data_IF_707382051563
#
_entry.id   IF_707382051563
#
_cell.length_a   1.000
_cell.length_b   1.000
_cell.length_c   1.000
_cell.angle_alpha   90.00
_cell.angle_beta   90.00
_cell.angle_gamma   90.00
#
_symmetry.space_group_name_H-M   'P 1'
#
loop_
_entity.id
_entity.type
_entity.pdbx_description
1 polymer ?
#
# COMPACT_ATOMS: atom_id res chain seq x y z
N UNK A 1 15.63 -18.34 1.58
CA UNK A 1 15.06 -17.28 0.62
C UNK A 1 13.57 -16.74 0.22
N UNK A 2 12.89 -18.09 0.07
CA UNK A 2 11.60 -17.73 0.10
C UNK A 2 10.49 -17.12 0.82
N UNK A 3 10.85 -17.88 2.50
CA UNK A 3 10.02 -17.32 3.53
C UNK A 3 9.93 -15.50 3.57
N UNK A 4 11.64 -15.47 3.61
CA UNK A 4 12.10 -13.57 3.32
C UNK A 4 11.45 -12.92 2.11
N UNK A 5 11.00 -13.51 1.11
CA UNK A 5 10.30 -12.51 0.32
C UNK A 5 8.97 -12.47 0.56
N UNK A 6 8.31 -13.50 1.01
CA UNK A 6 7.03 -13.53 1.51
C UNK A 6 6.88 -12.77 2.56
N UNK A 7 7.45 -12.51 3.53
CA UNK A 7 7.78 -11.63 5.09
C UNK A 7 7.51 -9.73 4.44
N UNK A 8 8.61 -9.86 3.51
CA UNK A 8 8.69 -8.58 3.20
C UNK A 8 7.55 -8.17 2.51
N UNK A 9 7.36 -8.96 1.46
CA UNK A 9 5.78 -8.70 0.40
C UNK A 9 4.68 -8.57 1.42
N UNK A 10 4.10 -9.48 2.15
CA UNK A 10 3.24 -9.20 3.17
C UNK A 10 3.20 -7.90 4.12
N UNK A 11 4.48 -7.85 4.76
CA UNK A 11 4.84 -6.60 5.31
C UNK A 11 4.25 -5.46 4.51
N UNK A 12 4.66 -5.19 3.48
CA UNK A 12 4.61 -4.14 2.77
C UNK A 12 3.40 -3.92 2.23
N UNK A 13 2.88 -4.92 1.62
CA UNK A 13 1.22 -5.19 1.49
C UNK A 13 0.14 -4.35 2.32
N UNK A 14 0.79 -5.00 3.96
CA UNK A 14 -0.04 -4.55 4.93
C UNK A 14 -0.15 -2.98 5.30
N UNK A 15 1.51 -2.75 5.65
CA UNK A 15 1.36 -1.23 5.52
C UNK A 15 0.65 -0.79 4.93
N UNK A 16 0.61 -0.44 3.36
CA UNK A 16 0.01 -0.30 2.33
C UNK A 16 -1.44 0.10 2.30
N UNK A 17 -1.83 -1.24 2.89
CA UNK A 17 -3.36 -1.46 2.78
C UNK A 17 -4.29 -0.13 4.21
N UNK A 18 -3.27 -0.34 5.12
CA UNK A 18 -3.23 0.60 6.64
C UNK A 18 -3.22 2.22 5.86
N UNK A 19 -2.18 2.51 5.37
CA UNK A 19 -2.43 3.60 4.49
C UNK A 19 -2.94 3.82 4.01
N UNK A 20 -3.62 3.46 2.52
CA UNK A 20 -5.12 3.43 1.65
C UNK A 20 -5.83 3.63 3.11
N UNK A 21 -6.29 3.03 4.14
CA UNK A 21 -7.66 3.15 4.95
C UNK A 21 -7.49 4.37 5.96
N UNK A 22 -6.20 4.71 6.00
CA UNK A 22 -6.37 6.12 6.96
C UNK A 22 -6.51 7.30 5.91
N UNK A 23 -5.63 7.23 4.67
CA UNK A 23 -6.09 7.98 3.35
C UNK A 23 -7.68 8.21 3.08
N UNK A 24 -8.57 7.39 2.88
CA UNK A 24 -9.88 7.25 2.76
C UNK A 24 -10.67 7.50 4.20
N UNK A 25 -10.01 7.45 4.96
CA UNK A 25 -10.84 7.82 6.25
C UNK A 25 -10.56 9.41 6.95
N UNK A 26 -9.51 10.08 6.26
CA UNK A 26 -9.21 11.16 6.30
C UNK A 26 -9.76 12.21 5.22
N UNK A 27 -10.00 11.28 3.97
CA UNK A 27 -10.78 12.13 2.90
C UNK A 27 -12.53 12.13 2.86
N UNK A 28 -13.41 11.34 4.16
CA UNK A 28 -14.28 10.82 4.35
C UNK A 28 -14.77 12.44 5.40
N UNK A 29 -14.13 12.28 6.31
CA UNK A 29 -14.16 13.17 7.27
C UNK A 29 -13.14 14.58 6.99
N UNK A 30 -12.18 14.62 6.74
CA UNK A 30 -11.66 15.92 6.76
C UNK A 30 -11.72 16.46 5.18
N UNK A 31 -12.17 15.89 3.87
CA UNK A 31 -11.97 16.15 2.57
C UNK A 31 -10.62 15.68 2.24
N UNK A 32 -10.58 16.59 1.33
CA UNK A 32 -9.67 16.68 0.19
C UNK A 32 -8.12 17.23 0.45
N UNK A 33 -8.54 18.28 1.05
CA UNK A 33 -7.42 19.32 1.31
C UNK A 33 -6.28 18.74 2.59
N UNK A 34 -7.01 17.37 3.29
CA UNK A 34 -6.07 16.82 4.57
C UNK A 34 -5.78 15.30 3.82
N UNK A 35 -6.68 14.68 3.21
CA UNK A 35 -6.15 13.60 2.48
C UNK A 35 -5.20 13.81 1.37
N UNK A 36 -4.98 14.81 0.65
CA UNK A 36 -4.03 15.20 -0.61
C UNK A 36 -2.78 15.29 0.31
N UNK A 37 -2.43 16.11 1.27
CA UNK A 37 -1.26 15.56 1.98
C UNK A 37 -1.00 14.33 2.44
N UNK A 38 -1.76 13.76 3.05
CA UNK A 38 -1.53 12.08 3.92
C UNK A 38 -1.12 11.72 3.10
N UNK A 39 -1.66 11.11 0.98
CA UNK A 39 -1.41 10.53 0.45
C UNK A 39 0.23 11.00 -0.05
N UNK A 40 0.69 11.73 -0.30
CA UNK A 40 2.11 12.70 -0.39
C UNK A 40 2.67 11.72 0.39
N UNK A 41 2.90 12.08 1.70
CA UNK A 41 3.41 11.82 3.15
C UNK A 41 3.14 10.05 2.69
N UNK A 42 2.34 9.22 2.38
CA UNK A 42 2.22 8.18 2.71
C UNK A 42 2.83 7.49 1.14
N UNK A 43 3.18 8.03 -0.19
CA UNK A 43 3.83 7.72 -1.20
C UNK A 43 5.16 7.98 -0.37
N UNK A 44 5.88 8.86 -0.35
CA UNK A 44 7.12 9.02 0.20
C UNK A 44 7.65 8.32 0.86
N UNK A 45 6.92 7.62 2.07
CA UNK A 45 6.90 6.76 2.84
C UNK A 45 7.14 5.11 2.10
N UNK A 46 6.55 5.10 1.20
CA UNK A 46 6.26 3.58 0.43
C UNK A 46 7.71 3.48 -0.40
N UNK A 47 8.10 4.51 -0.80
CA UNK A 47 9.11 4.72 -1.91
C UNK A 47 10.27 4.88 -1.13
N UNK A 48 10.30 5.39 0.08
CA UNK A 48 11.74 5.18 1.28
C UNK A 48 11.56 3.79 1.60
N UNK A 49 10.64 3.25 2.12
CA UNK A 49 10.68 1.81 2.87
C UNK A 49 11.54 0.80 1.72
N UNK A 50 11.49 1.27 0.60
CA UNK A 50 12.35 0.28 -0.87
C UNK A 50 13.73 0.31 0.06
N UNK A 51 14.68 1.61 0.38
CA UNK A 51 15.68 1.47 0.56
C UNK A 51 16.00 1.10 2.12
N UNK A 52 14.83 1.34 3.14
CA UNK A 52 14.76 1.05 4.18
C UNK A 52 14.95 -0.61 4.40
N UNK A 53 14.27 -1.62 3.73
CA UNK A 53 14.24 -3.13 3.49
C UNK A 53 15.69 -3.13 3.11
N UNK A 54 16.24 -2.75 2.26
CA UNK A 54 17.65 -3.06 1.58
C UNK A 54 19.21 -2.54 2.83
N UNK A 55 18.54 -1.59 3.85
CA UNK A 55 19.21 -1.38 4.89
C UNK A 55 19.40 -2.63 5.97
N UNK A 56 18.70 -3.19 6.03
CA UNK A 56 18.23 -4.30 6.69
C UNK A 56 19.31 -5.72 6.59
N UNK A 57 20.30 -5.72 7.32
CA UNK A 57 21.39 -6.96 7.30
C UNK A 57 20.91 -8.39 6.95
N UNK A 58 19.32 -8.49 7.95
CA UNK A 58 18.50 -9.68 8.22
C UNK A 58 17.59 -9.84 7.07
N UNK A 59 17.36 -9.03 5.93
CA UNK A 59 16.36 -9.33 5.17
C UNK A 59 16.95 -9.05 3.58
N UNK A 60 18.24 -8.83 3.66
CA UNK A 60 18.72 -8.43 2.35
C UNK A 60 17.85 -9.87 1.27
N UNK A 61 17.49 -9.02 0.18
CA UNK A 61 16.58 -9.52 -0.96
C UNK A 61 17.15 -9.31 -2.20
N UNK A 62 17.71 -9.53 -3.44
CA UNK A 62 18.12 -9.45 -4.60
C UNK A 62 16.80 -8.24 -5.27
N UNK A 63 17.86 -6.84 -5.61
CA UNK A 63 17.28 -5.91 -5.73
C UNK A 63 15.93 -6.31 -6.94
N UNK A 64 16.13 -6.50 -7.65
CA UNK A 64 15.17 -7.17 -8.95
C UNK A 64 13.99 -8.04 -8.13
N UNK A 65 14.09 -8.59 -7.13
CA UNK A 65 12.75 -9.12 -6.47
C UNK A 65 11.99 -7.61 -5.66
N UNK A 66 13.10 -6.95 -5.02
CA UNK A 66 12.26 -5.91 -4.17
C UNK A 66 11.89 -5.20 -5.16
N UNK A 67 12.38 -4.65 -6.18
CA UNK A 67 11.29 -4.06 -7.73
C UNK A 67 10.29 -4.64 -8.00
N UNK A 68 10.15 -5.79 -8.03
CA UNK A 68 9.06 -6.44 -8.53
C UNK A 68 7.72 -6.21 -7.25
N UNK A 69 8.04 -6.89 -5.99
CA UNK A 69 7.38 -6.18 -4.67
C UNK A 69 7.00 -4.87 -4.77
N UNK A 70 7.82 -4.06 -4.84
CA UNK A 70 7.12 -2.57 -4.82
C UNK A 70 6.03 -2.59 -6.30
N UNK A 71 6.46 -3.12 -7.42
CA UNK A 71 5.63 -2.96 -8.57
C UNK A 71 4.38 -3.52 -8.37
N UNK A 72 4.18 -4.63 -8.01
CA UNK A 72 2.93 -5.66 -7.73
C UNK A 72 2.23 -4.90 -6.43
N UNK A 73 2.81 -4.25 -5.52
CA UNK A 73 1.85 -3.13 -4.27
C UNK A 73 1.65 -2.09 -4.66
N UNK A 74 2.56 -1.44 -5.61
CA UNK A 74 1.87 -0.50 -6.43
C UNK A 74 0.36 -0.72 -7.41
N UNK A 75 0.73 -1.55 -8.46
CA UNK A 75 -0.25 -1.98 -8.95
C UNK A 75 -1.59 -2.41 -8.38
N UNK A 76 -1.34 -3.09 -7.05
CA UNK A 76 -2.73 -3.66 -6.15
C UNK A 76 -3.13 -2.13 -5.77
N UNK A 77 -2.79 -1.21 -5.26
CA UNK A 77 -3.24 0.12 -4.69
C UNK A 77 -4.02 0.88 -6.08
N UNK A 78 -3.51 0.92 -7.15
CA UNK A 78 -3.89 1.45 -8.29
C UNK A 78 -5.15 0.69 -8.99
N UNK A 79 -5.54 -0.89 -8.48
CA UNK A 79 -6.72 -1.21 -8.73
C UNK A 79 -7.82 -1.53 -8.21
N UNK A 80 -7.18 -1.11 -6.53
CA UNK A 80 -7.85 -1.02 -5.52
C UNK A 80 -8.92 0.29 -5.31
N UNK A 81 -7.79 1.48 -6.01
CA UNK A 81 -8.55 2.68 -5.80
C UNK A 81 -9.60 2.95 -7.11
N UNK A 82 -9.31 2.47 -8.16
CA UNK A 82 -9.82 2.81 -9.44
C UNK A 82 -10.68 1.67 -9.69
N UNK A 83 -11.27 0.39 -8.53
CA UNK A 83 -12.24 -0.38 -8.61
C UNK A 83 -13.10 0.51 -7.88
N UNK A 84 -12.66 1.15 -6.53
CA UNK A 84 -13.22 2.15 -5.38
C UNK A 84 -13.83 3.33 -6.20
N UNK A 85 -13.11 4.45 -6.85
CA UNK A 85 -14.13 5.13 -7.84
C UNK A 85 -14.41 4.92 -9.02
N UNK A 86 -13.88 4.31 -9.51
CA UNK A 86 -14.68 3.78 -11.53
C UNK A 86 -15.87 2.99 -11.32
N UNK A 87 -15.51 1.89 -10.63
CA UNK A 87 -16.31 0.31 -10.62
C UNK A 87 -16.73 -0.18 -9.43
N UNK A 88 -17.12 0.59 -8.52
CA UNK A 88 -17.46 0.57 -7.42
C UNK A 88 -18.54 -0.93 -6.75
N UNK A 89 -19.07 -1.41 -7.81
CA UNK A 89 -20.10 -2.17 -8.03
C UNK A 89 -18.70 -3.80 -7.77
N UNK A 90 -18.55 -3.84 -8.53
CA UNK A 90 -16.79 -4.73 -8.61
C UNK A 90 -15.74 -4.60 -7.53
N UNK A 91 -16.30 -3.43 -6.72
CA UNK A 91 -14.86 -3.78 -5.45
C UNK A 91 -15.20 -4.77 -4.27
N UNK A 92 -14.42 -4.99 -3.63
CA UNK A 92 -14.86 -6.97 -3.61
C UNK A 92 -15.21 -6.13 -1.69
N UNK A 93 -16.27 -6.52 -1.46
CA UNK A 93 -17.37 -6.38 -0.18
C UNK A 93 -16.64 -6.48 1.13
N UNK A 94 -15.43 -7.50 1.25
CA UNK A 94 -14.85 -8.14 2.21
C UNK A 94 -13.74 -6.59 2.86
N UNK A 95 -13.16 -6.01 1.58
CA UNK A 95 -12.22 -4.94 1.28
C UNK A 95 -12.77 -3.65 1.93
N UNK A 96 -13.94 -3.31 1.33
CA UNK A 96 -14.89 -2.66 1.65
C UNK A 96 -15.53 -2.58 3.08
N UNK A 97 -15.82 -3.63 4.01
CA UNK A 97 -15.91 -3.72 5.60
C UNK A 97 -14.57 -3.52 6.13
N UNK A 98 -13.41 -3.82 5.26
CA UNK A 98 -12.07 -2.95 6.12
C UNK A 98 -11.68 -2.16 6.14
N UNK A 99 -12.24 -1.28 4.85
CA UNK A 99 -12.37 0.52 4.76
C UNK A 99 -12.73 1.20 5.35
N UNK A 100 -14.20 0.89 5.61
CA UNK A 100 -15.77 1.37 5.94
C UNK A 100 -15.80 1.43 7.20
N UNK A 101 -15.37 0.11 8.14
CA UNK A 101 -15.81 -0.14 9.07
C UNK A 101 -14.96 -0.57 10.35
#
# INVERSE_FOLDING_TARGET
>A
MKLKILFVFIAVSTLSLFSMKAILWTLLQWGARFALPLALVSIAGYVWSFYLVQSFKGVQLPKSVLIWIWAIGFIEVLILGGLYHLTPQYFPAIVGDFFFN
#
